data_IF_236278484886
#
_entry.id   IF_236278484886
#
_cell.length_a   1.000
_cell.length_b   1.000
_cell.length_c   1.000
_cell.angle_alpha   90.00
_cell.angle_beta   90.00
_cell.angle_gamma   90.00
#
_symmetry.space_group_name_H-M   'P 1'
#
loop_
_entity.id
_entity.type
_entity.pdbx_description
1 polymer ?
#
# COMPACT_ATOMS: atom_id res chain seq x y z
N UNK A 1 21.17 12.07 8.06
CA UNK A 1 20.23 11.97 6.59
C UNK A 1 18.81 12.27 7.34
N UNK A 2 19.06 13.67 6.47
CA UNK A 2 18.08 14.77 6.65
C UNK A 2 16.13 14.13 6.17
N UNK A 3 15.67 14.98 6.94
CA UNK A 3 14.38 14.37 6.46
C UNK A 3 13.62 14.96 5.50
N UNK A 4 14.09 15.95 5.25
CA UNK A 4 13.67 17.19 4.24
C UNK A 4 13.19 16.10 2.78
N UNK A 5 14.48 15.62 1.93
CA UNK A 5 14.39 14.87 1.16
C UNK A 5 13.19 13.87 0.42
N UNK A 6 12.79 13.29 1.41
CA UNK A 6 11.82 12.38 1.62
C UNK A 6 10.36 13.13 1.36
N UNK A 7 10.35 14.53 1.73
CA UNK A 7 9.06 14.91 2.20
C UNK A 7 8.70 15.83 0.70
N UNK A 8 9.87 16.37 -0.45
CA UNK A 8 9.18 17.24 -0.86
C UNK A 8 9.71 16.92 -2.68
N UNK A 9 10.45 15.61 -3.21
CA UNK A 9 11.02 15.63 -4.44
C UNK A 9 10.76 14.00 -4.63
N UNK A 10 10.39 13.23 -4.36
CA UNK A 10 11.20 11.67 -4.41
C UNK A 10 9.96 10.94 -3.90
N UNK A 11 8.69 11.13 -3.13
CA UNK A 11 8.38 10.28 -2.40
C UNK A 11 6.26 9.78 -2.88
N UNK A 12 6.41 9.13 -3.82
CA UNK A 12 4.95 8.71 -4.74
C UNK A 12 3.90 8.29 -2.91
N UNK A 13 3.18 9.80 -3.07
CA UNK A 13 1.83 9.70 -1.93
C UNK A 13 1.00 8.87 -2.41
N UNK A 14 0.76 7.88 -2.01
CA UNK A 14 -0.48 6.55 -2.32
C UNK A 14 -1.54 6.68 -1.18
N UNK A 15 -2.78 7.08 -1.57
CA UNK A 15 -3.88 6.89 -0.72
C UNK A 15 -3.92 5.06 -0.59
N UNK A 16 -4.66 5.65 1.21
CA UNK A 16 -4.76 3.99 1.61
C UNK A 16 -6.09 4.21 2.53
N UNK A 17 -6.74 3.10 3.00
CA UNK A 17 -7.73 3.44 3.72
C UNK A 17 -7.48 3.32 5.21
N UNK A 18 -7.66 3.18 6.29
CA UNK A 18 -7.63 3.30 7.45
C UNK A 18 -8.73 3.44 8.47
N UNK A 19 -9.46 2.39 9.35
CA UNK A 19 -10.53 2.80 10.25
C UNK A 19 -11.75 3.06 9.67
N UNK A 20 -11.88 3.00 8.05
CA UNK A 20 -12.81 3.78 7.17
C UNK A 20 -13.23 5.19 6.90
N UNK A 21 -11.74 6.14 6.82
CA UNK A 21 -11.63 6.62 6.41
C UNK A 21 -10.08 7.47 5.00
N UNK A 22 -9.95 7.56 4.31
CA UNK A 22 -8.81 7.76 3.53
C UNK A 22 -7.91 8.57 4.05
N UNK A 23 -6.50 8.43 3.57
CA UNK A 23 -5.28 8.56 4.62
C UNK A 23 -4.32 8.44 3.14
N UNK A 24 -3.46 9.43 3.07
CA UNK A 24 -2.24 9.75 2.64
C UNK A 24 -1.49 8.46 3.18
N UNK A 25 -0.18 7.93 2.46
CA UNK A 25 0.66 7.32 2.78
C UNK A 25 1.89 6.85 1.94
N UNK A 26 2.66 6.45 2.28
CA UNK A 26 4.49 7.03 1.44
C UNK A 26 4.43 5.29 0.63
N UNK A 27 4.90 5.26 -0.50
CA UNK A 27 5.46 3.86 -1.36
C UNK A 27 6.78 3.92 -0.52
N UNK A 28 7.53 2.98 -0.17
CA UNK A 28 9.21 3.16 -0.08
C UNK A 28 9.47 2.82 -1.28
N UNK A 29 10.69 3.27 -1.80
CA UNK A 29 11.51 2.95 -3.46
C UNK A 29 12.47 2.04 -2.84
N UNK A 30 12.96 2.26 -1.68
CA UNK A 30 14.56 0.93 -1.83
C UNK A 30 14.61 0.51 -0.37
N UNK A 31 15.93 -0.19 -0.33
CA UNK A 31 15.43 -1.19 0.83
C UNK A 31 14.66 -2.64 0.73
N UNK A 32 14.83 -3.29 2.03
CA UNK A 32 13.94 -4.88 2.24
C UNK A 32 12.52 -4.34 1.99
N UNK A 33 12.14 -3.11 2.24
CA UNK A 33 10.53 -2.56 2.47
C UNK A 33 10.16 -2.11 1.00
N UNK A 34 10.83 -2.39 -0.28
CA UNK A 34 10.36 -1.60 -1.24
C UNK A 34 9.28 -1.97 -1.90
N UNK A 35 8.19 -1.23 -2.78
CA UNK A 35 7.00 -1.23 -2.92
C UNK A 35 5.83 -1.45 -1.83
N UNK A 36 6.29 -1.24 -0.59
CA UNK A 36 5.01 -1.51 0.55
C UNK A 36 4.68 0.02 0.78
N UNK A 37 3.53 0.35 1.04
CA UNK A 37 2.79 1.40 1.36
C UNK A 37 2.81 1.59 3.18
N UNK A 38 3.36 2.70 3.66
CA UNK A 38 3.57 2.92 5.33
C UNK A 38 2.90 4.06 5.34
N UNK A 39 2.65 4.37 7.30
CA UNK A 39 1.90 5.59 7.90
C UNK A 39 3.48 6.83 7.51
N UNK A 40 4.21 6.17 7.79
CA UNK A 40 5.76 6.97 7.91
C UNK A 40 6.77 6.57 6.77
N UNK A 41 7.86 8.01 6.76
CA UNK A 41 9.26 7.28 6.15
C UNK A 41 10.10 6.88 6.19
N UNK A 42 10.07 7.07 8.19
CA UNK A 42 10.83 6.30 8.56
C UNK A 42 10.85 4.52 8.94
N UNK A 43 9.09 4.29 8.33
CA UNK A 43 8.71 2.91 8.54
C UNK A 43 9.12 2.41 7.55
N UNK A 44 9.82 3.10 6.71
CA UNK A 44 10.46 2.46 5.37
C UNK A 44 11.54 1.49 5.22
N UNK A 45 12.66 2.07 6.69
CA UNK A 45 14.04 1.70 7.20
C UNK A 45 14.01 0.83 8.20
N UNK A 46 12.73 0.78 9.17
CA UNK A 46 12.59 -0.22 10.35
C UNK A 46 12.96 -1.74 10.06
N UNK A 47 13.68 -2.25 11.09
CA UNK A 47 14.09 -2.98 11.23
C UNK A 47 13.01 -4.00 10.75
N UNK A 48 12.83 -5.34 10.39
CA UNK A 48 11.57 -6.41 10.28
C UNK A 48 11.53 -6.97 11.33
N UNK A 49 10.00 -7.29 12.12
CA UNK A 49 10.12 -8.07 13.52
C UNK A 49 9.96 -9.72 13.03
N UNK A 50 10.65 -9.74 13.42
CA UNK A 50 10.87 -11.75 12.83
C UNK A 50 9.96 -12.72 13.35
N UNK A 51 9.53 -12.14 15.35
CA UNK A 51 8.54 -12.91 15.94
C UNK A 51 6.99 -12.52 15.17
N UNK A 52 6.86 -11.42 14.57
CA UNK A 52 5.87 -11.41 13.51
C UNK A 52 5.13 -11.59 12.94
N UNK A 53 6.60 -12.04 11.79
CA UNK A 53 6.55 -12.48 10.93
C UNK A 53 6.55 -14.14 10.84
N UNK A 54 6.80 -14.64 11.81
CA UNK A 54 6.18 -15.85 11.97
C UNK A 54 4.96 -16.21 12.73
N UNK A 55 4.38 -15.35 13.42
CA UNK A 55 3.01 -15.25 13.40
C UNK A 55 1.85 -15.09 12.64
N UNK A 56 2.54 -14.57 11.51
CA UNK A 56 1.80 -14.05 10.08
C UNK A 56 1.83 -14.89 9.07
N UNK A 57 3.16 -16.09 9.50
CA UNK A 57 3.02 -17.39 8.24
C UNK A 57 1.84 -17.83 9.17
N UNK A 58 2.24 -18.38 10.17
CA UNK A 58 1.18 -19.60 10.89
C UNK A 58 -0.60 -18.97 10.79
N UNK A 59 -0.87 -17.96 11.13
CA UNK A 59 -2.22 -17.08 11.21
C UNK A 59 -2.77 -17.36 9.92
N UNK A 60 -1.51 -17.10 8.72
CA UNK A 60 -2.06 -17.35 6.97
C UNK A 60 -2.43 -18.54 6.67
N UNK A 61 -1.52 -19.92 7.07
CA UNK A 61 -1.77 -21.31 6.85
C UNK A 61 -3.39 -21.67 7.62
N UNK A 62 -3.58 -20.99 8.23
CA UNK A 62 -4.33 -21.69 9.45
C UNK A 62 -5.77 -20.54 8.84
N UNK A 63 -5.82 -19.90 7.94
CA UNK A 63 -7.12 -18.61 7.81
C UNK A 63 -6.89 -18.23 6.77
N UNK A 64 -6.06 -18.61 5.77
CA UNK A 64 -6.40 -18.07 4.18
C UNK A 64 -7.72 -18.04 3.99
N UNK A 65 -8.03 -19.06 3.59
CA UNK A 65 -9.48 -19.12 2.60
C UNK A 65 -10.40 -17.76 3.33
N UNK A 66 -10.92 -17.79 4.89
CA UNK A 66 -11.77 -16.84 5.32
C UNK A 66 -11.40 -15.63 5.00
N UNK A 67 -9.67 -15.09 5.17
CA UNK A 67 -9.29 -14.19 4.93
C UNK A 67 -9.88 -13.39 3.26
N UNK A 68 -9.45 -14.55 2.81
CA UNK A 68 -9.69 -13.98 1.08
C UNK A 68 -11.12 -13.43 1.23
N UNK A 69 -12.13 -14.36 1.78
CA UNK A 69 -13.80 -14.32 1.28
C UNK A 69 -13.98 -12.87 2.08
N UNK A 70 -13.68 -12.59 3.45
CA UNK A 70 -13.79 -11.54 3.81
C UNK A 70 -13.00 -10.14 3.31
N UNK A 71 -12.44 -10.57 2.89
CA UNK A 71 -11.64 -9.14 1.83
C UNK A 71 -12.29 -8.91 0.58
N UNK A 72 -12.94 -10.13 -0.09
CA UNK A 72 -13.39 -9.73 -1.32
C UNK A 72 -14.86 -8.49 -1.38
N UNK A 73 -15.59 -9.35 0.05
CA UNK A 73 -16.38 -8.75 0.18
C UNK A 73 -16.30 -7.38 0.78
N UNK A 74 -15.39 -7.19 1.99
CA UNK A 74 -15.09 -5.44 2.17
C UNK A 74 -14.62 -4.69 1.02
N UNK A 75 -13.99 -5.25 -0.17
CA UNK A 75 -13.47 -4.85 -1.23
C UNK A 75 -14.72 -3.77 -2.18
N UNK A 76 -15.89 -4.68 -2.20
CA UNK A 76 -16.81 -4.25 -2.76
C UNK A 76 -17.93 -3.28 -2.24
N UNK A 77 -18.06 -3.94 -0.59
CA UNK A 77 -18.94 -3.20 -0.11
C UNK A 77 -19.01 -1.94 1.11
N UNK A 78 -17.58 -2.21 1.31
CA UNK A 78 -16.71 -0.34 2.06
C UNK A 78 -16.69 0.77 0.77
N UNK A 79 -17.50 2.04 0.97
CA UNK A 79 -17.22 2.84 0.36
C UNK A 79 -15.97 3.53 0.57
N UNK A 80 -15.03 3.78 1.58
CA UNK A 80 -13.97 3.94 1.84
C UNK A 80 -12.73 2.78 1.01
N UNK A 81 -13.18 1.75 0.57
CA UNK A 81 -12.24 0.60 -0.27
C UNK A 81 -12.86 0.40 -1.76
N UNK A 82 -14.13 1.48 -2.31
CA UNK A 82 -14.70 1.56 -3.68
C UNK A 82 -13.97 3.26 -4.16
N UNK A 83 -14.02 3.92 -3.13
CA UNK A 83 -13.49 5.33 -3.02
C UNK A 83 -12.01 5.29 -3.30
N UNK A 84 -11.31 4.54 -2.74
CA UNK A 84 -9.80 3.85 -2.92
C UNK A 84 -9.31 3.41 -4.27
N UNK A 85 -10.24 3.14 -4.49
CA UNK A 85 -9.67 2.58 -6.42
C UNK A 85 -9.82 3.31 -7.41
N UNK A 86 -10.65 4.34 -7.02
CA UNK A 86 -10.96 5.79 -7.84
C UNK A 86 -9.08 6.56 -7.96
N UNK A 87 -9.48 6.80 -6.21
CA UNK A 87 -8.12 7.77 -5.57
C UNK A 87 -6.99 7.05 -6.34
N UNK A 88 -6.45 6.09 -6.81
CA UNK A 88 -5.18 5.61 -6.72
C UNK A 88 -5.15 5.49 -8.65
N UNK A 89 -6.24 5.92 -9.52
CA UNK A 89 -6.15 5.32 -10.97
C UNK A 89 -5.14 6.23 -11.45
N UNK A 90 -3.95 5.35 -12.57
CA UNK A 90 -3.40 6.17 -12.89
C UNK A 90 -3.81 6.93 -14.02
N UNK A 91 -3.04 8.58 -13.93
CA UNK A 91 -4.00 9.56 -14.93
C UNK A 91 -3.63 8.60 -16.32
N UNK A 92 -4.53 8.32 -16.97
CA UNK A 92 -4.31 8.07 -18.14
C UNK A 92 -3.96 8.97 -19.15
N UNK A 93 -2.56 8.99 -19.59
CA UNK A 93 -1.77 9.58 -20.89
C UNK A 93 -2.83 10.11 -21.95
N UNK A 94 -2.73 10.85 -22.34
CA UNK A 94 -3.56 11.59 -23.77
C UNK A 94 -3.19 10.76 -24.73
N UNK A 95 -1.94 10.59 -24.42
CA UNK A 95 -0.92 9.32 -25.59
C UNK A 95 -0.67 8.03 -25.29
N UNK A 96 -2.47 7.52 -25.56
CA UNK A 96 -2.85 6.18 -25.29
C UNK A 96 -1.30 4.74 -25.57
N UNK A 97 -1.18 3.89 -24.96
CA UNK A 97 0.13 3.23 -25.40
C UNK A 97 0.29 3.13 -26.68
N UNK A 98 1.29 3.60 -27.10
CA UNK A 98 1.79 3.52 -28.20
C UNK A 98 2.44 2.19 -27.87
N UNK A 99 2.04 0.89 -28.76
CA UNK A 99 2.58 -0.39 -28.50
C UNK A 99 3.87 -0.11 -29.41
N UNK A 100 4.66 0.35 -28.55
CA UNK A 100 6.33 0.47 -29.11
C UNK A 100 6.27 -1.26 -30.11
N UNK A 101 5.75 -2.13 -31.81
CA UNK A 101 6.07 -2.93 -32.19
C UNK A 101 7.59 -3.25 -32.13
#
# INVERSE_FOLDING_TARGET
MIVSDITEAGAIRVWSRSGGKQTRKFRCQYGARKGQVRASPAACNAPINVKKSIGLKQTKAKRSGTMKVKSAIAKRANPAAVRLTRLNKPKSNPFGRKKFK
#
